data_IF_056758028967
#
_entry.id   IF_056758028967
#
_cell.length_a   1.000
_cell.length_b   1.000
_cell.length_c   1.000
_cell.angle_alpha   90.00
_cell.angle_beta   90.00
_cell.angle_gamma   90.00
#
_symmetry.space_group_name_H-M   'P 1'
#
loop_
_entity.id
_entity.type
_entity.pdbx_description
1 polymer ?
#
# COMPACT_ATOMS: atom_id res chain seq x y z
N UNK A 1 -31.62 -13.16 -15.48
CA UNK A 1 -30.66 -13.23 -15.16
C UNK A 1 -30.29 -14.81 -14.17
N UNK A 2 -29.94 -15.88 -14.68
CA UNK A 2 -30.16 -17.22 -13.94
C UNK A 2 -29.60 -16.98 -12.60
N UNK A 3 -29.61 -17.63 -11.63
CA UNK A 3 -28.81 -17.54 -10.24
C UNK A 3 -27.39 -18.04 -10.79
N UNK A 4 -26.71 -19.16 -11.23
CA UNK A 4 -25.58 -18.99 -11.81
C UNK A 4 -24.89 -17.45 -12.06
N UNK A 5 -25.39 -16.84 -13.05
CA UNK A 5 -24.25 -15.66 -13.47
C UNK A 5 -24.69 -14.73 -12.50
N UNK A 6 -25.66 -14.32 -11.60
CA UNK A 6 -25.80 -13.66 -10.61
C UNK A 6 -24.59 -14.11 -9.30
N UNK A 7 -24.56 -15.54 -9.18
CA UNK A 7 -23.65 -15.62 -8.51
C UNK A 7 -21.73 -15.01 -8.55
N UNK A 8 -21.86 -15.61 -10.20
CA UNK A 8 -20.47 -15.38 -11.10
C UNK A 8 -20.41 -13.49 -10.86
N UNK A 9 -21.25 -12.96 -10.82
CA UNK A 9 -21.05 -11.53 -11.11
C UNK A 9 -20.45 -10.82 -9.60
N UNK A 10 -21.63 -11.47 -8.57
CA UNK A 10 -20.96 -11.18 -7.19
C UNK A 10 -19.45 -11.52 -7.02
N UNK A 11 -19.04 -12.64 -6.77
CA UNK A 11 -17.52 -13.08 -7.00
C UNK A 11 -16.69 -12.35 -7.37
N UNK A 12 -16.98 -12.22 -8.68
CA UNK A 12 -16.26 -11.03 -9.74
C UNK A 12 -16.25 -9.92 -9.41
N UNK A 13 -16.98 -9.08 -8.53
CA UNK A 13 -17.00 -7.87 -7.86
C UNK A 13 -16.36 -7.68 -6.83
N UNK A 14 -16.41 -8.59 -5.83
CA UNK A 14 -15.38 -9.57 -4.90
C UNK A 14 -13.94 -9.07 -5.19
N UNK A 15 -13.33 -9.85 -5.96
CA UNK A 15 -12.35 -10.33 -6.45
C UNK A 15 -11.57 -9.07 -7.03
N UNK A 16 -12.42 -8.30 -7.28
CA UNK A 16 -11.74 -6.86 -8.42
C UNK A 16 -11.49 -6.13 -7.21
N UNK A 17 -12.28 -6.05 -6.38
CA UNK A 17 -12.22 -4.89 -5.08
C UNK A 17 -11.06 -5.47 -4.18
N UNK A 18 -10.74 -6.56 -3.94
CA UNK A 18 -9.86 -7.49 -3.55
C UNK A 18 -8.31 -6.77 -3.80
N UNK A 19 -8.54 -7.44 -5.10
CA UNK A 19 -7.17 -6.94 -6.72
C UNK A 19 -6.85 -4.94 -6.07
N UNK A 20 -7.82 -4.53 -6.51
CA UNK A 20 -7.81 -3.07 -6.39
C UNK A 20 -6.54 -2.42 -5.25
N UNK A 21 -7.52 -3.92 -3.70
CA UNK A 21 -6.79 -2.69 -2.93
C UNK A 21 -5.38 -3.48 -2.65
N UNK A 22 -4.61 -4.68 -2.98
CA UNK A 22 -3.34 -4.94 -3.58
C UNK A 22 -2.60 -4.60 -3.93
N UNK A 23 -3.04 -3.23 -5.34
CA UNK A 23 -1.84 -2.86 -5.90
C UNK A 23 -1.80 -1.52 -5.20
N UNK A 24 -1.28 -1.07 -4.49
CA UNK A 24 -0.61 0.08 -4.06
C UNK A 24 -0.10 1.03 -4.82
N UNK A 25 0.36 1.96 -5.69
CA UNK A 25 1.13 2.70 -6.52
C UNK A 25 2.13 2.61 -5.86
N UNK A 26 3.35 2.08 -6.34
CA UNK A 26 4.49 2.80 -6.37
C UNK A 26 5.08 3.83 -6.03
N UNK A 27 4.29 5.22 -6.69
CA UNK A 27 4.84 6.09 -6.69
C UNK A 27 4.01 6.87 -5.30
N UNK A 28 5.21 7.90 -4.63
CA UNK A 28 5.29 7.96 -3.46
C UNK A 28 3.97 9.27 -3.66
N UNK A 29 3.06 9.47 -2.68
CA UNK A 29 1.72 10.51 -2.86
C UNK A 29 2.20 11.95 -2.95
N UNK A 30 2.37 12.89 -3.55
CA UNK A 30 2.81 14.10 -3.16
C UNK A 30 2.55 14.74 -2.10
N UNK A 31 3.32 14.87 -0.94
CA UNK A 31 3.32 15.42 0.33
C UNK A 31 4.39 16.52 -0.07
N UNK A 32 3.49 17.34 0.88
CA UNK A 32 3.99 18.93 1.15
C UNK A 32 5.29 19.34 1.64
N UNK A 33 6.69 20.01 1.36
CA UNK A 33 7.89 20.26 1.76
C UNK A 33 8.13 19.71 2.79
N UNK A 34 6.98 20.16 4.12
CA UNK A 34 7.30 19.94 5.92
C UNK A 34 6.90 18.52 5.77
N UNK A 35 6.05 17.77 5.25
CA UNK A 35 5.92 16.57 5.68
C UNK A 35 6.86 15.53 4.88
N UNK A 36 7.71 15.71 3.73
CA UNK A 36 8.62 15.47 3.33
C UNK A 36 9.44 15.40 4.06
N UNK A 37 10.23 16.28 4.97
CA UNK A 37 11.27 16.65 5.76
C UNK A 37 11.39 15.34 7.07
N UNK A 38 10.06 15.75 7.25
CA UNK A 38 9.61 14.52 8.77
C UNK A 38 9.77 13.20 8.29
N UNK A 39 9.20 12.82 6.96
CA UNK A 39 9.60 11.75 6.63
C UNK A 39 10.80 10.95 6.52
N UNK A 40 11.92 11.64 6.27
CA UNK A 40 13.33 11.51 5.16
C UNK A 40 14.19 11.60 6.87
N UNK A 41 13.77 11.97 7.72
CA UNK A 41 14.43 12.10 9.41
C UNK A 41 14.18 10.70 10.12
N UNK A 42 12.80 10.55 10.14
CA UNK A 42 12.05 8.70 10.29
C UNK A 42 12.87 7.82 9.93
N UNK A 43 13.42 7.73 8.26
CA UNK A 43 13.75 6.50 7.37
C UNK A 43 15.37 6.65 8.18
N UNK A 44 15.75 7.79 8.15
CA UNK A 44 16.82 7.78 8.11
C UNK A 44 17.41 7.24 9.83
N UNK A 45 16.89 7.37 10.75
CA UNK A 45 16.83 6.94 12.01
C UNK A 45 16.47 5.09 11.92
N UNK A 46 15.52 4.89 11.30
CA UNK A 46 15.62 3.30 11.55
C UNK A 46 16.53 2.56 10.38
N UNK A 47 16.88 3.21 9.79
CA UNK A 47 17.96 2.52 8.72
C UNK A 47 19.58 2.29 9.71
N UNK A 48 19.64 3.77 10.26
CA UNK A 48 20.74 3.97 11.29
C UNK A 48 20.66 2.58 12.18
N UNK A 49 19.70 2.51 13.08
CA UNK A 49 19.39 1.73 14.03
C UNK A 49 19.58 0.18 14.39
N UNK A 50 18.96 -0.02 12.86
CA UNK A 50 19.30 -1.27 12.13
C UNK A 50 20.56 -2.22 11.84
N UNK A 51 21.98 -0.80 11.74
CA UNK A 51 23.36 -1.23 11.45
C UNK A 51 23.67 -1.72 12.70
N UNK A 52 23.41 -0.63 13.50
CA UNK A 52 24.06 -0.79 15.19
C UNK A 52 23.93 -2.22 16.14
N UNK A 53 22.58 -2.52 15.58
CA UNK A 53 22.06 -3.99 16.46
C UNK A 53 22.93 -5.09 15.67
N UNK A 54 23.51 -4.69 14.26
CA UNK A 54 24.22 -6.38 13.89
C UNK A 54 25.82 -6.41 13.93
N UNK A 55 26.43 -5.32 14.67
CA UNK A 55 27.78 -5.31 15.77
C UNK A 55 27.66 -5.35 17.08
#
# INVERSE_FOLDING_TARGET
MNRKKKIYEKLKKKDKRANAKLHKSNKPRYVSKADRAKQVDNTTTQDSTSIELTE
#
